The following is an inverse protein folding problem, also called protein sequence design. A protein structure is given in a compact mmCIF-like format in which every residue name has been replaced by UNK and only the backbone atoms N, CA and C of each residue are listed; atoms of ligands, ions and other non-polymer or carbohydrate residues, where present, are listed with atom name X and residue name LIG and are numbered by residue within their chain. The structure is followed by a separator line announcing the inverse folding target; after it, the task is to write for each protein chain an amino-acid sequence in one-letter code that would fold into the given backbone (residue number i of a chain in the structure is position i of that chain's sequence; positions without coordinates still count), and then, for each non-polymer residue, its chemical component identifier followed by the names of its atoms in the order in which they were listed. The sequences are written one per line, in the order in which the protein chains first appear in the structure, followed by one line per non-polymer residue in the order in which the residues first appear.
data_IF_736715202535
#
_entry.id   IF_736715202535
#
_cell.length_a   1.000
_cell.length_b   1.000
_cell.length_c   1.000
_cell.angle_alpha   90.00
_cell.angle_beta   90.00
_cell.angle_gamma   90.00
#
_symmetry.space_group_name_H-M   'P 1'
#
loop_
_entity.id
_entity.type
_entity.pdbx_description
1 polymer ?
#
# COMPACT_ATOMS: atom_id res chain seq x y z
N UNK A 1 24.58 60.08 8.77
CA UNK A 1 23.62 59.43 8.00
C UNK A 1 23.66 58.67 6.68
N UNK A 2 24.50 59.16 5.84
CA UNK A 2 24.64 58.71 4.34
C UNK A 2 25.08 57.33 4.87
N UNK A 3 26.76 56.69 5.68
CA UNK A 3 27.56 55.95 5.67
C UNK A 3 26.15 54.79 6.56
N UNK A 4 25.47 54.91 7.68
CA UNK A 4 24.63 54.33 8.12
C UNK A 4 23.42 53.63 7.18
N UNK A 5 23.17 54.39 6.25
CA UNK A 5 22.20 53.95 4.96
C UNK A 5 22.94 53.07 4.46
N UNK A 6 23.79 53.43 3.98
CA UNK A 6 24.90 52.58 3.06
C UNK A 6 24.96 50.85 3.43
N UNK A 7 25.52 50.96 4.34
CA UNK A 7 26.01 50.08 5.16
C UNK A 7 24.48 48.43 5.30
N UNK A 8 23.30 49.61 5.57
CA UNK A 8 22.05 48.78 5.89
C UNK A 8 21.29 48.20 4.48
N UNK A 9 22.05 49.12 3.26
CA UNK A 9 21.75 48.59 1.67
C UNK A 9 22.57 47.64 1.53
N UNK A 10 23.84 47.49 2.05
CA UNK A 10 24.69 46.35 1.72
C UNK A 10 24.13 45.36 2.21
N UNK A 11 23.97 45.41 3.88
CA UNK A 11 23.10 44.30 4.17
C UNK A 11 21.74 43.74 3.93
N UNK A 12 21.21 44.70 3.33
CA UNK A 12 19.48 44.39 2.82
C UNK A 12 20.27 43.34 1.14
N UNK A 13 21.08 43.63 1.09
CA UNK A 13 21.54 42.98 -0.41
C UNK A 13 22.34 42.13 -0.67
N UNK A 14 23.29 41.87 0.60
CA UNK A 14 23.49 40.90 0.54
C UNK A 14 23.02 39.62 1.57
N UNK A 15 22.13 39.62 2.22
CA UNK A 15 20.51 38.91 2.53
C UNK A 15 19.82 38.69 1.49
N UNK A 16 19.23 39.29 0.36
CA UNK A 16 18.92 38.96 -0.72
C UNK A 16 19.41 38.08 -1.35
N UNK A 17 20.90 38.20 -1.89
CA UNK A 17 21.82 37.50 -2.60
C UNK A 17 22.09 36.00 -1.60
N UNK A 18 22.22 36.07 -0.32
CA UNK A 18 22.43 34.90 -0.08
C UNK A 18 20.87 33.63 0.52
N UNK A 19 19.46 34.36 0.69
CA UNK A 19 18.12 33.82 0.34
C UNK A 19 18.25 33.19 -1.39
N UNK A 20 18.60 34.13 -2.21
CA UNK A 20 18.35 33.84 -3.71
C UNK A 20 19.40 32.63 -3.62
N UNK A 21 20.59 32.86 -2.91
CA UNK A 21 21.71 31.60 -3.01
C UNK A 21 21.27 30.45 -3.54
N UNK A 22 20.43 29.19 -2.69
CA UNK A 22 20.20 28.52 -3.28
C UNK A 22 19.79 27.89 -4.44
N UNK A 23 19.02 29.00 -4.54
CA UNK A 23 18.24 28.93 -6.55
C UNK A 23 19.34 29.30 -7.49
N UNK A 24 20.32 30.11 -7.17
CA UNK A 24 21.42 30.48 -7.90
C UNK A 24 22.52 29.90 -7.82
N UNK A 25 22.56 28.54 -7.15
CA UNK A 25 23.88 27.42 -6.75
C UNK A 25 24.95 28.72 -6.24
N UNK A 26 24.59 29.50 -5.19
CA UNK A 26 25.68 30.19 -4.70
C UNK A 26 26.16 29.45 -3.81
N UNK A 27 27.70 29.04 -3.29
CA UNK A 27 28.42 28.69 -2.35
C UNK A 27 27.84 28.36 -0.62
N UNK A 28 27.16 29.82 -0.57
CA UNK A 28 26.45 30.13 0.87
C UNK A 28 25.35 30.55 0.56
N UNK A 29 24.15 30.10 1.56
CA UNK A 29 22.90 30.49 0.77
C UNK A 29 22.28 30.16 2.77
N UNK A 30 21.05 30.92 2.82
CA UNK A 30 20.08 31.22 3.82
C UNK A 30 18.79 30.03 3.55
N UNK A 31 18.60 29.75 5.05
CA UNK A 31 17.16 28.56 4.75
C UNK A 31 16.53 28.86 6.16
N UNK A 32 15.51 29.00 5.95
CA UNK A 32 14.51 29.29 7.28
C UNK A 32 14.07 27.89 7.70
N UNK A 33 13.89 27.59 9.29
CA UNK A 33 13.80 26.81 10.17
C UNK A 33 11.92 26.74 9.58
N UNK A 34 11.34 26.15 9.04
CA UNK A 34 9.62 25.82 9.27
C UNK A 34 9.15 25.52 10.01
N UNK A 35 9.53 24.34 10.32
CA UNK A 35 8.52 23.10 11.31
C UNK A 35 9.49 22.72 12.42
N UNK A 36 8.75 21.73 13.41
CA UNK A 36 9.12 21.83 14.44
C UNK A 36 9.96 20.03 14.91
N UNK A 37 10.68 19.28 13.59
CA UNK A 37 10.98 18.45 13.13
C UNK A 37 12.56 17.66 13.47
N UNK A 38 13.25 19.41 13.56
CA UNK A 38 14.52 19.06 14.15
C UNK A 38 14.73 19.90 15.58
N UNK A 39 13.40 19.66 16.37
CA UNK A 39 13.83 19.57 17.80
C UNK A 39 14.06 18.90 18.73
N UNK A 40 15.26 18.82 19.47
CA UNK A 40 15.91 20.10 20.05
C UNK A 40 17.26 21.18 19.26
N UNK A 41 17.65 20.41 18.40
CA UNK A 41 18.64 20.76 18.25
C UNK A 41 18.05 22.52 17.13
N UNK A 42 17.02 22.96 16.22
CA UNK A 42 16.70 23.71 15.60
C UNK A 42 15.23 23.82 16.06
N UNK A 43 15.05 25.61 15.99
CA UNK A 43 13.67 25.75 16.32
C UNK A 43 12.86 26.62 15.43
N UNK A 44 11.67 26.12 15.42
CA UNK A 44 10.82 27.14 14.37
C UNK A 44 11.06 28.27 13.84
N UNK A 45 11.61 29.07 12.55
CA UNK A 45 11.41 30.61 12.36
C UNK A 45 13.67 30.54 12.87
N UNK A 46 14.00 29.36 13.63
CA UNK A 46 15.69 29.66 13.13
C UNK A 46 15.89 29.79 11.86
N UNK A 47 17.28 30.87 11.51
CA UNK A 47 17.79 30.97 10.59
C UNK A 47 19.14 29.84 10.15
N UNK A 48 19.30 29.26 9.17
CA UNK A 48 20.48 28.79 8.67
C UNK A 48 21.10 29.04 7.40
N UNK A 49 22.24 29.15 8.35
CA UNK A 49 23.75 29.84 7.00
C UNK A 49 24.20 27.88 6.43
N UNK A 50 23.88 28.06 5.33
CA UNK A 50 24.35 26.62 5.01
C UNK A 50 25.10 26.76 3.15
N UNK A 51 26.51 25.75 3.38
CA UNK A 51 27.05 25.90 2.36
C UNK A 51 27.18 24.75 1.47
N UNK A 52 27.56 24.97 0.55
CA UNK A 52 28.02 24.03 -0.77
C UNK A 52 29.30 23.23 -0.11
N UNK A 53 29.33 22.05 0.33
CA UNK A 53 30.51 20.85 1.12
C UNK A 53 29.77 19.85 1.40
N UNK A 54 31.74 18.96 1.40
CA UNK A 54 31.19 17.74 1.74
C UNK A 54 30.31 17.54 3.42
N UNK A 55 29.52 16.86 2.80
CA UNK A 55 28.67 16.13 4.34
C UNK A 55 29.16 14.70 4.89
N UNK A 56 29.08 14.27 6.09
CA UNK A 56 29.01 13.18 7.00
C UNK A 56 27.72 12.83 7.46
N UNK A 57 27.77 11.75 8.22
CA UNK A 57 26.70 11.10 9.04
C UNK A 57 27.02 11.71 10.22
N UNK A 58 25.90 12.55 10.94
CA UNK A 58 26.01 13.55 12.01
C UNK A 58 25.31 14.71 11.92
N UNK A 59 26.00 15.36 10.45
CA UNK A 59 26.01 17.05 10.01
C UNK A 59 24.23 16.88 9.72
N UNK A 60 23.83 18.14 9.84
CA UNK A 60 22.14 18.78 9.41
C UNK A 60 22.53 19.31 8.32
N UNK A 61 21.89 18.41 7.03
CA UNK A 61 21.64 18.73 5.66
C UNK A 61 20.20 19.99 4.87
N UNK A 62 20.64 20.35 4.15
CA UNK A 62 19.56 20.52 3.58
C UNK A 62 19.57 20.45 2.13
N UNK A 63 18.43 19.28 2.01
CA UNK A 63 18.33 18.62 0.74
C UNK A 63 16.41 19.07 -0.02
N UNK A 64 17.02 19.23 -1.32
CA UNK A 64 15.50 19.71 -2.24
C UNK A 64 14.95 18.86 -2.61
N UNK A 65 13.77 18.51 -3.14
CA UNK A 65 13.05 17.29 -4.11
C UNK A 65 12.66 18.20 -5.40
N UNK A 66 12.36 19.39 -5.17
CA UNK A 66 11.85 20.87 -5.87
C UNK A 66 12.81 22.09 -5.59
N UNK A 67 12.72 23.01 -6.24
CA UNK A 67 13.53 24.24 -5.97
C UNK A 67 12.66 24.94 -4.98
N UNK A 68 11.37 24.71 -4.61
CA UNK A 68 10.75 25.04 -3.34
C UNK A 68 10.71 24.43 -2.05
N UNK A 69 10.63 22.90 -2.57
CA UNK A 69 10.56 22.01 -1.53
C UNK A 69 11.50 21.68 -0.92
N UNK A 70 12.34 22.09 0.11
CA UNK A 70 13.24 21.47 1.07
C UNK A 70 13.35 21.12 2.53
N UNK A 71 13.98 20.22 2.53
CA UNK A 71 14.04 19.87 3.85
C UNK A 71 15.21 19.96 4.93
N UNK A 72 15.73 19.99 5.98
CA UNK A 72 16.34 20.44 6.95
C UNK A 72 16.19 19.27 7.88
N UNK A 73 17.31 17.94 7.76
CA UNK A 73 17.52 17.15 8.45
C UNK A 73 18.78 16.47 9.07
N UNK A 74 19.13 16.06 9.69
CA UNK A 74 20.69 15.37 10.38
C UNK A 74 20.49 13.86 9.47
N UNK A 75 21.74 13.81 8.57
CA UNK A 75 22.43 12.89 8.19
C UNK A 75 22.45 11.61 9.13
N UNK A 76 21.34 10.52 8.91
CA UNK A 76 21.84 9.41 9.74
C UNK A 76 22.86 7.79 9.22
N UNK A 77 22.85 8.18 8.34
CA UNK A 77 23.34 6.74 7.25
C UNK A 77 23.69 7.12 5.97
N UNK A 78 24.63 6.81 5.28
CA UNK A 78 25.12 7.26 4.11
C UNK A 78 25.72 5.75 3.65
N UNK A 79 24.79 5.15 2.41
CA UNK A 79 25.37 3.98 2.20
C UNK A 79 24.90 4.34 0.61
N UNK A 80 26.35 3.67 -0.14
CA UNK A 80 26.26 3.92 -1.59
C UNK A 80 26.28 4.89 -2.15
N UNK A 81 25.04 5.09 -3.17
CA UNK A 81 24.48 6.17 -4.17
C UNK A 81 23.38 6.84 -2.82
N UNK A 82 23.00 6.40 -2.06
CA UNK A 82 22.06 7.17 -1.21
C UNK A 82 21.85 7.76 -0.15
N UNK A 83 21.51 8.94 0.60
CA UNK A 83 21.84 9.52 2.17
C UNK A 83 20.60 9.16 2.72
N UNK A 84 20.63 9.01 3.74
CA UNK A 84 19.22 8.75 4.74
C UNK A 84 19.30 9.72 5.59
N UNK A 85 18.20 10.61 5.75
CA UNK A 85 18.14 11.68 6.98
C UNK A 85 17.63 11.47 7.73
N UNK A 86 16.95 12.33 8.97
CA UNK A 86 16.27 11.96 9.96
C UNK A 86 15.73 13.13 10.36
N UNK A 87 14.81 13.93 10.84
CA UNK A 87 14.57 15.03 11.92
C UNK A 87 14.54 14.39 13.45
N UNK A 88 15.64 15.35 13.70
CA UNK A 88 15.96 15.07 15.74
C UNK A 88 14.60 14.56 16.56
N UNK A 89 13.22 15.30 16.06
CA UNK A 89 12.32 15.02 16.59
C UNK A 89 11.61 13.84 16.34
N UNK A 90 11.69 13.33 14.98
CA UNK A 90 10.82 11.85 14.08
C UNK A 90 11.77 10.82 14.55
N UNK A 91 10.61 10.09 14.59
CA UNK A 91 11.03 8.48 15.68
C UNK A 91 11.27 7.47 14.29
N UNK A 92 11.01 8.05 12.98
CA UNK A 92 11.84 6.93 11.64
C UNK A 92 12.77 7.84 10.65
N UNK A 93 13.39 7.17 10.30
CA UNK A 93 14.11 8.07 9.24
C UNK A 93 13.33 8.64 7.98
N UNK A 94 13.70 9.58 7.52
CA UNK A 94 13.50 9.74 6.31
C UNK A 94 13.72 8.22 4.89
N UNK A 95 12.93 8.60 3.78
CA UNK A 95 13.17 7.53 2.56
C UNK A 95 14.63 8.18 2.15
N UNK A 96 15.34 6.49 1.61
CA UNK A 96 16.85 7.64 1.05
C UNK A 96 16.42 8.15 0.22
N UNK A 97 17.34 9.20 0.18
CA UNK A 97 17.77 10.35 -1.13
C UNK A 97 18.92 9.90 -1.65
N UNK A 98 18.49 10.59 -3.19
CA UNK A 98 19.83 10.71 -3.97
C UNK A 98 21.05 12.12 -3.44
N UNK A 99 22.27 11.85 -3.37
CA UNK A 99 22.99 12.94 -2.77
C UNK A 99 22.91 14.01 -3.56
N UNK A 100 22.75 14.34 -5.08
CA UNK A 100 22.63 15.07 -5.44
C UNK A 100 21.31 15.99 -5.51
N UNK A 101 20.62 15.42 -4.53
CA UNK A 101 19.36 16.43 -3.69
C UNK A 101 19.78 17.25 -2.52
N UNK A 102 21.13 16.87 -2.10
CA UNK A 102 21.63 17.98 -0.94
C UNK A 102 22.32 18.89 -1.63
N UNK A 103 21.34 20.29 -0.96
CA UNK A 103 22.10 21.23 -1.31
C UNK A 103 23.12 22.28 -0.33
N UNK A 104 23.34 21.94 0.60
CA UNK A 104 24.49 21.92 1.49
C UNK A 104 24.11 21.49 3.11
N UNK A 105 25.22 22.14 3.60
CA UNK A 105 25.54 21.80 5.02
C UNK A 105 25.29 22.76 5.52
N UNK A 106 24.49 22.56 7.35
CA UNK A 106 24.58 23.73 8.07
C UNK A 106 25.36 24.22 8.91
N UNK A 107 26.28 25.61 8.62
CA UNK A 107 27.21 25.60 9.06
C UNK A 107 27.14 26.42 10.17
N UNK A 108 26.03 27.55 10.24
CA UNK A 108 25.43 28.58 11.41
C UNK A 108 24.09 28.36 11.59
N UNK A 109 23.48 28.12 12.79
CA UNK A 109 22.31 28.67 13.16
C UNK A 109 22.12 29.89 13.85
N UNK A 110 21.05 30.98 12.97
CA UNK A 110 21.31 32.16 14.26
C UNK A 110 20.02 31.91 14.67
N UNK A 111 19.75 31.90 16.07
CA UNK A 111 17.98 31.83 16.51
C UNK A 111 17.05 32.86 16.48
N UNK A 112 15.94 32.12 16.53
CA UNK A 112 14.66 32.99 15.98
C UNK A 112 14.35 34.32 17.20
N UNK A 113 15.19 34.09 18.34
CA UNK A 113 15.14 35.40 19.71
C UNK A 113 16.29 36.27 19.20
N UNK A 114 17.48 36.08 18.11
CA UNK A 114 18.37 36.96 18.21
C UNK A 114 17.83 37.62 16.66
N UNK A 115 17.20 37.30 15.49
CA UNK A 115 17.08 38.01 14.50
C UNK A 115 15.60 38.71 14.53
N UNK A 116 14.79 38.18 15.03
CA UNK A 116 13.46 38.68 15.06
C UNK A 116 13.29 40.22 16.00
N UNK A 117 13.72 39.69 16.99
CA UNK A 117 13.91 41.38 17.74
C UNK A 117 14.69 42.67 17.47
N UNK A 118 15.85 41.64 16.37
CA UNK A 118 16.18 43.05 16.17
C UNK A 118 15.52 43.44 14.75
N UNK A 119 14.65 42.93 14.01
CA UNK A 119 13.98 43.33 13.05
C UNK A 119 12.98 44.24 13.51
N UNK A 120 12.01 43.55 14.58
CA UNK A 120 11.21 44.45 15.24
C UNK A 120 11.49 45.94 15.92
N UNK A 121 12.28 45.72 16.28
CA UNK A 121 13.08 46.61 17.31
C UNK A 121 13.32 48.04 16.44
N UNK A 122 13.70 47.64 15.19
CA UNK A 122 13.99 49.13 14.01
C UNK A 122 12.54 49.65 13.68
N UNK A 123 11.27 49.05 13.31
CA UNK A 123 10.44 49.26 13.44
C UNK A 123 9.88 50.16 14.23
N UNK A 124 9.73 49.20 15.76
CA UNK A 124 8.89 50.12 17.12
C UNK A 124 9.94 51.00 17.05
N UNK A 125 11.61 51.35 17.20
CA UNK A 125 11.61 52.45 17.24
C UNK A 125 11.45 53.81 16.14
N UNK A 126 11.48 53.07 15.16
CA UNK A 126 10.87 54.15 13.76
C UNK A 126 9.39 54.78 14.26
N UNK A 127 8.59 53.80 14.57
CA UNK A 127 7.33 54.05 14.82
C UNK A 127 6.98 55.31 16.18
N UNK A 128 8.09 54.87 17.30
CA UNK A 128 7.93 55.68 18.55
C UNK A 128 8.35 57.34 18.01
N UNK A 129 9.76 56.84 17.32
CA UNK A 129 10.29 58.26 16.61
C UNK A 129 8.76 59.07 15.92
N UNK A 130 8.47 58.56 15.20
CA UNK A 130 6.63 59.15 14.54
C UNK A 130 6.43 59.74 15.54
N UNK A 131 5.59 58.57 16.37
CA UNK A 131 4.64 59.47 17.45
C UNK A 131 4.91 60.61 17.77
N UNK A 132 6.60 60.34 18.54
CA UNK A 132 6.74 61.70 19.12
C UNK A 132 7.22 62.53 18.53
N UNK A 133 7.51 63.12 17.06
CA UNK A 133 7.65 63.85 16.45
C UNK A 133 6.17 64.36 16.11
N UNK A 134 5.51 63.71 15.96
CA UNK A 134 3.97 64.55 16.21
C UNK A 134 3.27 64.99 16.95
N UNK A 135 3.31 64.46 18.26
CA UNK A 135 3.42 65.13 19.66
C UNK A 135 4.49 66.59 19.58
N UNK A 136 5.35 66.45 18.83
CA UNK A 136 6.40 67.42 19.37
C UNK A 136 6.05 68.83 18.25
N UNK A 137 5.21 68.43 17.39
CA UNK A 137 4.83 69.38 16.21
C UNK A 137 6.39 69.78 15.47
N UNK A 138 7.21 68.79 15.53
CA UNK A 138 8.63 68.99 14.71
C UNK A 138 8.42 68.94 13.07
N UNK A 139 8.58 69.87 12.02
CA UNK A 139 8.44 69.53 10.62
C UNK A 139 8.85 68.38 10.14
N UNK A 140 8.44 67.86 9.09
CA UNK A 140 9.30 66.69 8.58
C UNK A 140 10.60 67.12 7.66
N UNK A 141 11.58 66.68 7.74
CA UNK A 141 12.70 67.07 7.29
C UNK A 141 12.71 66.80 5.81
N UNK A 142 13.22 67.55 4.81
CA UNK A 142 12.95 67.70 3.14
C UNK A 142 12.60 66.15 2.24
N UNK A 143 14.00 65.47 3.37
CA UNK A 143 14.36 63.77 3.10
C UNK A 143 13.00 62.93 3.53
N UNK A 144 12.24 63.30 4.69
CA UNK A 144 11.17 62.83 5.45
C UNK A 144 10.62 61.39 4.87
N UNK A 145 9.95 61.07 3.91
CA UNK A 145 9.38 59.81 3.15
C UNK A 145 10.73 58.68 3.18
N UNK A 146 12.00 59.06 2.82
CA UNK A 146 12.84 58.02 1.95
C UNK A 146 12.89 57.23 3.13
N UNK A 147 13.43 57.30 4.52
CA UNK A 147 13.58 56.37 5.72
C UNK A 147 12.46 55.32 5.94
N UNK A 148 11.04 55.99 5.77
CA UNK A 148 9.64 54.94 6.07
C UNK A 148 9.74 54.23 4.60
N UNK A 149 10.17 54.62 3.33
CA UNK A 149 9.43 53.37 2.23
C UNK A 149 11.15 52.22 2.64
N UNK A 150 12.16 52.65 2.77
CA UNK A 150 13.48 51.94 3.18
C UNK A 150 12.85 50.71 4.26
N UNK A 151 12.51 51.19 5.20
CA UNK A 151 12.24 50.37 6.20
C UNK A 151 11.00 49.31 6.03
N UNK A 152 10.07 49.45 5.05
CA UNK A 152 9.12 49.02 4.47
C UNK A 152 9.40 48.35 3.81
N UNK A 153 10.06 48.78 2.57
CA UNK A 153 10.36 47.68 1.56
C UNK A 153 11.54 46.27 1.84
N UNK A 154 12.61 47.19 2.82
CA UNK A 154 13.48 46.03 3.53
C UNK A 154 12.73 44.88 4.32
N UNK A 155 11.69 45.36 5.21
CA UNK A 155 10.74 44.09 5.68
C UNK A 155 9.62 43.41 4.85
N UNK A 156 9.13 44.01 3.94
CA UNK A 156 8.84 43.56 2.64
C UNK A 156 9.44 42.48 1.86
N UNK A 157 10.18 42.98 1.63
CA UNK A 157 11.44 41.78 0.77
C UNK A 157 11.74 40.56 2.14
N UNK A 158 11.89 40.95 3.02
CA UNK A 158 12.49 39.69 3.99
C UNK A 158 11.40 38.95 4.25
N UNK A 159 10.08 39.69 4.15
CA UNK A 159 8.72 38.29 4.33
C UNK A 159 8.85 37.64 3.10
N UNK A 160 9.08 38.78 1.73
CA UNK A 160 8.59 37.27 0.70
C UNK A 160 10.05 36.43 0.61
N UNK A 161 10.96 37.09 1.11
CA UNK A 161 12.33 35.73 1.29
C UNK A 161 11.88 34.58 1.83
N UNK A 162 11.08 34.75 2.81
CA UNK A 162 10.92 33.79 4.18
C UNK A 162 10.07 33.01 3.71
N UNK A 163 9.26 33.78 2.79
CA UNK A 163 8.01 32.57 1.93
C UNK A 163 8.24 32.09 0.88
N UNK A 164 9.37 32.43 0.30
CA UNK A 164 10.16 31.78 -0.73
C UNK A 164 10.88 30.28 -0.51
N UNK A 165 11.31 30.36 0.89
CA UNK A 165 12.43 29.57 1.98
C UNK A 165 11.36 28.26 2.20
N UNK A 166 10.14 28.88 2.35
CA UNK A 166 9.08 27.86 3.39
C UNK A 166 8.27 27.07 2.57
N UNK A 167 8.15 25.46 2.67
CA UNK A 167 7.53 24.63 1.94
C UNK A 167 5.71 24.95 1.65
N UNK A 168 5.48 25.54 0.46
CA UNK A 168 3.84 25.79 0.44
C UNK A 168 2.92 24.49 0.39
N UNK A 169 3.71 23.26 0.38
CA UNK A 169 2.48 22.07 0.30
C UNK A 169 3.14 20.89 1.06
N UNK A 170 2.55 20.07 1.34
CA UNK A 170 2.49 18.58 1.97
C UNK A 170 3.17 17.84 0.56
N UNK A 171 4.02 16.78 0.77
CA UNK A 171 5.09 16.27 0.48
C UNK A 171 4.75 15.36 -0.66
N UNK A 172 4.92 15.96 -1.96
CA UNK A 172 4.70 14.82 -2.67
C UNK A 172 5.98 14.18 -3.49
N UNK A 173 6.06 13.23 -2.97
CA UNK A 173 7.11 11.93 -3.36
C UNK A 173 7.64 11.88 -4.39
N UNK A 174 8.56 12.24 -4.78
CA UNK A 174 10.07 11.95 -5.58
C UNK A 174 10.88 11.28 -5.10
N UNK A 175 10.46 9.44 -4.62
CA UNK A 175 11.01 8.82 -3.98
C UNK A 175 11.65 7.71 -4.89
N UNK A 176 12.44 6.84 -5.35
CA UNK A 176 12.51 5.46 -6.11
C UNK A 176 11.27 4.76 -5.62
N UNK A 177 11.14 3.95 -6.56
CA UNK A 177 9.58 3.25 -6.38
C UNK A 177 10.60 2.06 -5.29
N UNK A 178 9.99 2.02 -3.98
CA UNK A 178 10.13 1.12 -3.19
C UNK A 178 9.98 -0.38 -3.84
N UNK A 179 10.50 -1.15 -4.02
CA UNK A 179 9.99 -2.41 -4.32
C UNK A 179 9.25 -3.43 -3.33
N UNK A 180 7.88 -3.97 -3.66
CA UNK A 180 6.60 -4.27 -2.70
C UNK A 180 6.39 -5.57 -3.39
N UNK A 181 5.75 -6.31 -2.69
CA UNK A 181 5.44 -8.27 -2.95
C UNK A 181 4.35 -7.47 -2.12
N UNK A 182 2.76 -7.12 -2.18
CA UNK A 182 1.67 -7.75 -1.34
C UNK A 182 1.04 -9.18 -2.02
N UNK A 183 0.22 -9.77 -1.07
CA UNK A 183 -0.74 -10.46 -1.41
C UNK A 183 -2.01 -9.84 -1.34
N UNK A 184 -2.51 -9.64 -2.86
CA UNK A 184 -4.26 -9.11 -2.79
C UNK A 184 -5.17 -9.99 -2.25
N UNK A 185 -5.21 -10.77 -3.03
CA UNK A 185 -6.12 -12.03 -2.83
C UNK A 185 -5.92 -14.08 -3.12
N UNK A 186 -6.42 -14.39 -1.69
CA UNK A 186 -5.74 -15.91 -2.15
C UNK A 186 -7.48 -16.63 -2.33
N UNK A 187 -7.71 -17.62 -3.43
CA UNK A 187 -8.98 -18.03 -3.61
C UNK A 187 -8.47 -19.26 -4.37
N UNK A 188 -10.13 -20.47 -4.56
CA UNK A 188 -9.66 -21.54 -4.89
C UNK A 188 -10.99 -21.08 -6.01
N UNK A 189 -10.50 -21.93 -7.22
CA UNK A 189 -11.52 -21.99 -8.49
C UNK A 189 -11.92 -23.05 -8.50
N UNK A 190 -13.64 -23.22 -7.67
CA UNK A 190 -14.32 -24.53 -8.53
C UNK A 190 -14.12 -25.06 -9.52
N UNK A 191 -13.85 -24.10 -10.52
CA UNK A 191 -14.07 -24.97 -11.90
C UNK A 191 -12.78 -25.94 -12.22
N UNK A 192 -11.77 -25.00 -11.70
CA UNK A 192 -10.58 -26.12 -12.06
C UNK A 192 -9.72 -26.72 -11.39
N UNK A 193 -9.95 -26.34 -10.28
CA UNK A 193 -10.09 -27.60 -8.71
C UNK A 193 -8.48 -26.52 -8.46
N UNK A 194 -8.03 -25.64 -8.69
CA UNK A 194 -6.92 -24.58 -8.68
C UNK A 194 -6.91 -23.64 -7.55
N UNK A 195 -6.16 -23.39 -6.54
CA UNK A 195 -6.03 -22.26 -5.95
C UNK A 195 -5.12 -21.18 -6.82
N UNK A 196 -5.72 -19.92 -6.72
CA UNK A 196 -5.31 -18.50 -7.52
C UNK A 196 -4.90 -18.05 -5.90
N UNK A 197 -3.60 -17.54 -6.43
CA UNK A 197 -2.78 -16.12 -5.90
C UNK A 197 -2.46 -14.88 -6.90
N UNK A 198 -3.11 -13.76 -6.00
CA UNK A 198 -2.61 -12.73 -6.74
C UNK A 198 -2.12 -11.55 -6.12
N UNK A 199 -1.05 -11.40 -6.59
CA UNK A 199 0.32 -10.68 -5.96
C UNK A 199 -0.25 -8.64 -6.62
N UNK A 200 0.26 -8.33 -5.66
CA UNK A 200 0.62 -6.52 -6.31
C UNK A 200 2.17 -6.25 -5.86
N UNK A 201 2.40 -6.48 -7.40
CA UNK A 201 4.16 -6.09 -7.21
C UNK A 201 4.43 -5.11 -8.16
N UNK A 202 5.09 -4.04 -7.20
CA UNK A 202 5.46 -2.65 -7.53
C UNK A 202 6.84 -2.97 -7.68
N UNK A 203 7.40 -2.31 -9.00
CA UNK A 203 8.86 -2.25 -9.47
C UNK A 203 9.60 -3.89 -9.23
N UNK A 204 8.62 -4.97 -9.59
CA UNK A 204 9.23 -6.35 -9.12
C UNK A 204 7.95 -7.05 -10.25
N UNK A 205 9.32 -8.04 -10.85
CA UNK A 205 8.85 -9.44 -11.93
C UNK A 205 8.38 -10.56 -11.29
N UNK A 206 7.62 -11.82 -11.14
CA UNK A 206 7.68 -12.81 -11.04
C UNK A 206 8.95 -13.60 -11.98
N UNK A 207 10.21 -14.23 -11.76
CA UNK A 207 10.82 -14.81 -12.73
C UNK A 207 10.92 -16.19 -12.89
N UNK A 208 10.66 -16.95 -11.29
CA UNK A 208 10.49 -18.73 -11.51
C UNK A 208 10.09 -18.88 -10.11
N UNK A 209 9.29 -20.04 -9.52
CA UNK A 209 8.35 -20.73 -8.70
C UNK A 209 9.85 -21.74 -8.55
N UNK A 210 10.47 -21.91 -7.47
CA UNK A 210 11.43 -22.69 -6.87
C UNK A 210 10.90 -23.98 -6.13
N UNK A 211 9.47 -23.30 -5.36
CA UNK A 211 9.16 -25.30 -4.98
C UNK A 211 7.39 -24.72 -4.33
N UNK A 212 6.78 -25.57 -4.07
CA UNK A 212 5.30 -25.62 -4.24
C UNK A 212 5.04 -26.56 -3.22
N UNK A 213 4.44 -26.38 -2.29
CA UNK A 213 3.96 -27.39 -1.11
C UNK A 213 2.57 -27.11 -0.99
N UNK A 214 2.02 -28.39 -0.74
CA UNK A 214 0.21 -28.41 0.04
C UNK A 214 0.60 -29.25 1.17
N UNK A 215 0.32 -28.44 1.84
CA UNK A 215 0.12 -29.41 3.59
C UNK A 215 -1.30 -29.48 3.85
N UNK A 216 -1.65 -30.42 3.86
CA UNK A 216 -3.04 -31.23 4.34
C UNK A 216 -2.67 -31.48 6.05
N UNK A 217 -3.78 -31.75 7.08
CA UNK A 217 -3.52 -31.90 8.03
C UNK A 217 -2.26 -33.08 8.93
N UNK A 218 -1.87 -33.90 7.73
CA UNK A 218 -0.68 -34.62 8.18
C UNK A 218 0.16 -34.95 6.99
N UNK A 219 -0.10 -34.60 6.15
CA UNK A 219 0.58 -34.86 4.37
C UNK A 219 0.85 -33.41 3.77
N UNK A 220 2.63 -33.74 3.34
CA UNK A 220 2.97 -33.10 2.37
C UNK A 220 2.99 -33.66 1.04
N UNK A 221 1.98 -32.43 0.35
CA UNK A 221 2.42 -32.82 -1.31
C UNK A 221 2.79 -31.94 -1.84
N UNK A 222 3.75 -32.33 -2.95
CA UNK A 222 4.37 -31.57 -4.18
C UNK A 222 3.43 -30.98 -4.99
N UNK A 223 3.05 -30.06 -5.51
CA UNK A 223 2.12 -29.25 -6.42
C UNK A 223 2.86 -28.56 -7.50
N UNK A 224 2.14 -29.24 -8.99
CA UNK A 224 2.42 -28.36 -10.05
C UNK A 224 1.75 -26.58 -9.53
N UNK A 225 2.75 -26.05 -10.36
CA UNK A 225 2.28 -24.09 -10.48
C UNK A 225 2.69 -23.74 -11.35
N UNK A 226 1.86 -22.48 -12.13
CA UNK A 226 2.42 -21.55 -13.07
C UNK A 226 2.13 -20.50 -12.56
N UNK A 227 2.74 -19.95 -13.18
CA UNK A 227 2.48 -17.91 -13.04
C UNK A 227 1.91 -17.58 -14.44
N UNK A 228 1.48 -16.62 -14.24
CA UNK A 228 0.98 -15.56 -15.44
C UNK A 228 0.75 -14.34 -14.84
N UNK A 229 1.69 -13.23 -15.16
CA UNK A 229 1.75 -11.87 -14.92
C UNK A 229 1.89 -11.98 -13.12
N UNK A 230 1.18 -11.50 -12.56
CA UNK A 230 1.10 -11.52 -10.93
C UNK A 230 0.77 -12.19 -10.62
N UNK A 231 -0.17 -13.28 -10.89
CA UNK A 231 -1.09 -14.34 -10.32
C UNK A 231 -0.33 -15.56 -10.75
N UNK A 232 -0.22 -16.50 -9.53
CA UNK A 232 0.25 -17.83 -9.34
C UNK A 232 -1.09 -18.58 -8.61
N UNK A 233 -1.14 -19.72 -9.61
CA UNK A 233 -2.14 -20.77 -10.03
C UNK A 233 -0.98 -22.39 -9.44
N UNK A 234 -1.97 -22.67 -9.06
CA UNK A 234 -1.34 -24.10 -8.12
C UNK A 234 -2.82 -25.16 -8.60
N UNK A 235 -2.02 -26.12 -9.05
CA UNK A 235 -3.03 -27.41 -8.98
C UNK A 235 -3.21 -27.90 -8.45
N UNK A 236 -4.69 -28.62 -7.63
CA UNK A 236 -4.81 -29.82 -6.86
C UNK A 236 -5.12 -31.02 -7.62
N UNK A 237 -4.62 -31.86 -7.43
CA UNK A 237 -4.72 -33.01 -7.96
C UNK A 237 -6.76 -33.25 -7.34
N UNK A 238 -7.34 -33.93 -7.78
CA UNK A 238 -8.83 -34.23 -7.96
C UNK A 238 -8.91 -35.23 -6.76
N UNK A 239 -7.74 -36.13 -6.56
CA UNK A 239 -7.88 -37.50 -5.52
C UNK A 239 -7.29 -36.73 -4.15
N UNK A 240 -6.84 -35.86 -4.33
CA UNK A 240 -6.47 -35.01 -2.70
C UNK A 240 -7.85 -34.16 -2.54
N UNK A 241 -8.26 -33.55 -3.26
CA UNK A 241 -9.86 -32.83 -2.80
C UNK A 241 -10.83 -33.75 -2.70
N UNK A 242 -10.87 -34.93 -3.47
CA UNK A 242 -12.15 -36.02 -2.88
C UNK A 242 -11.86 -36.58 -1.65
N UNK A 243 -9.97 -36.73 -1.20
CA UNK A 243 -10.00 -37.19 0.39
C UNK A 243 -10.25 -36.40 1.37
N UNK A 244 -9.76 -35.01 1.34
CA UNK A 244 -10.45 -33.97 2.15
C UNK A 244 -11.53 -33.76 2.33
N UNK A 245 -12.59 -34.18 1.43
CA UNK A 245 -14.01 -34.14 1.77
C UNK A 245 -14.55 -35.42 2.07
N UNK A 246 -13.54 -36.56 1.87
CA UNK A 246 -14.65 -37.32 2.71
C UNK A 246 -13.53 -37.16 4.55
N UNK A 247 -12.28 -36.48 4.28
CA UNK A 247 -11.92 -36.71 5.75
C UNK A 247 -12.67 -35.33 6.79
N UNK A 248 -13.30 -34.57 5.98
CA UNK A 248 -14.10 -33.60 6.40
C UNK A 248 -13.03 -31.84 6.95
N UNK A 249 -11.99 -32.31 6.13
CA UNK A 249 -10.88 -31.17 6.01
C UNK A 249 -11.69 -30.23 5.00
N UNK A 250 -11.68 -29.02 5.46
CA UNK A 250 -12.16 -27.85 4.36
C UNK A 250 -10.74 -27.30 4.26
N UNK A 251 -9.46 -27.00 4.45
CA UNK A 251 -8.46 -26.10 4.85
C UNK A 251 -7.55 -26.84 4.35
N UNK A 252 -6.45 -26.28 3.49
CA UNK A 252 -5.13 -26.73 2.84
C UNK A 252 -4.31 -25.40 2.80
N UNK A 253 -2.96 -25.57 3.39
CA UNK A 253 -1.75 -24.65 3.47
C UNK A 253 -0.80 -24.78 2.31
N UNK A 254 -0.45 -23.72 1.90
CA UNK A 254 0.48 -23.77 0.70
C UNK A 254 1.63 -22.47 0.94
N UNK A 255 2.64 -23.61 0.92
CA UNK A 255 4.02 -22.77 1.04
C UNK A 255 4.34 -22.69 -1.01
N UNK A 256 5.33 -21.93 -0.62
CA UNK A 256 6.26 -20.99 -2.02
C UNK A 256 6.96 -20.69 -1.64
N UNK A 257 8.26 -21.29 -2.80
CA UNK A 257 9.11 -19.83 -2.62
C UNK A 257 8.83 -19.74 -4.39
N UNK A 258 9.27 -18.20 -4.25
CA UNK A 258 9.17 -17.90 -5.40
C UNK A 258 10.57 -16.54 -5.46
N UNK A 259 11.26 -17.01 -6.61
CA UNK A 259 12.05 -16.06 -7.00
C UNK A 259 11.53 -14.24 -7.79
N UNK A 260 11.36 -13.11 -7.35
CA UNK A 260 11.53 -12.15 -8.19
C UNK A 260 12.75 -11.05 -8.68
N UNK A 261 12.68 -10.65 -10.06
CA UNK A 261 13.75 -9.65 -10.15
C UNK A 261 14.37 -8.80 -9.25
N UNK A 262 15.52 -8.45 -9.63
CA UNK A 262 16.63 -7.58 -8.49
C UNK A 262 17.08 -8.97 -7.64
N UNK A 263 16.93 -10.04 -7.71
CA UNK A 263 17.54 -11.12 -6.86
C UNK A 263 16.73 -10.85 -5.66
N UNK A 264 15.45 -10.66 -5.33
CA UNK A 264 14.44 -10.41 -4.36
C UNK A 264 13.77 -12.09 -4.51
N UNK A 265 13.91 -12.35 -3.31
CA UNK A 265 12.85 -13.44 -2.69
C UNK A 265 11.44 -13.37 -1.97
N UNK A 266 10.46 -14.11 -2.70
CA UNK A 266 9.22 -14.29 -1.80
C UNK A 266 8.82 -15.59 -1.43
N UNK A 267 9.30 -16.08 0.04
CA UNK A 267 8.86 -17.21 1.02
C UNK A 267 8.05 -16.96 1.40
N UNK A 268 6.79 -17.64 1.10
CA UNK A 268 5.75 -17.78 1.48
C UNK A 268 5.06 -18.74 2.92
N UNK A 269 5.27 -17.61 3.66
CA UNK A 269 4.49 -18.39 4.81
C UNK A 269 2.96 -19.37 4.11
N UNK A 270 3.23 -20.64 5.07
CA UNK A 270 1.94 -21.29 4.62
C UNK A 270 0.63 -21.00 4.32
N UNK A 271 0.00 -20.66 3.68
CA UNK A 271 -1.48 -19.74 3.77
C UNK A 271 -1.98 -20.71 3.33
N UNK A 272 -3.37 -20.60 4.72
CA UNK A 272 -4.48 -20.95 4.33
C UNK A 272 -5.51 -21.01 3.47
N UNK A 273 -5.91 -21.63 2.66
CA UNK A 273 -7.14 -21.77 1.59
C UNK A 273 -8.19 -22.83 2.34
N UNK A 274 -9.29 -22.26 2.25
CA UNK A 274 -10.41 -22.81 2.48
C UNK A 274 -11.26 -23.10 1.25
N UNK A 275 -11.63 -24.60 0.97
CA UNK A 275 -11.89 -24.97 0.15
C UNK A 275 -13.43 -25.48 1.01
N UNK A 276 -14.38 -25.41 0.31
CA UNK A 276 -16.20 -25.87 0.61
C UNK A 276 -16.76 -26.82 -0.75
N UNK A 277 -16.98 -27.04 -0.55
CA UNK A 277 -17.46 -28.37 -1.68
C UNK A 277 -19.03 -28.13 -1.38
N UNK A 278 -19.81 -28.11 -3.13
CA UNK A 278 -20.90 -27.54 -3.78
C UNK A 278 -21.59 -28.78 -3.49
N UNK A 279 -23.22 -28.59 -3.15
CA UNK A 279 -24.09 -29.84 -3.13
C UNK A 279 -23.97 -30.29 -4.59
N UNK A 280 -24.45 -31.62 -5.06
CA UNK A 280 -24.87 -31.89 -6.87
C UNK A 280 -26.18 -30.99 -6.64
N UNK A 281 -26.20 -30.41 -8.14
CA UNK A 281 -27.58 -29.83 -8.75
C UNK A 281 -28.15 -31.10 -8.83
N UNK A 282 -29.19 -31.31 -8.45
CA UNK A 282 -30.53 -32.31 -8.53
C UNK A 282 -31.48 -32.01 -9.38
N UNK A 283 -31.89 -32.03 -10.39
CA UNK A 283 -33.51 -31.74 -11.19
C UNK A 283 -34.30 -32.33 -11.67
N UNK A 284 -34.94 -32.42 -11.60
CA UNK A 284 -36.26 -33.44 -12.34
C UNK A 284 -37.06 -32.79 -13.47
N UNK A 285 -37.33 -32.93 -14.30
CA UNK A 285 -37.96 -32.77 -15.56
C UNK A 285 -38.40 -33.45 -16.57
N UNK A 286 -40.30 -33.71 -16.39
CA UNK A 286 -40.63 -34.82 -17.20
C UNK A 286 -40.17 -36.11 -16.74
N UNK A 287 -40.09 -36.79 -15.50
CA UNK A 287 -39.51 -37.64 -14.92
C UNK A 287 -38.37 -38.36 -15.32
N UNK A 288 -37.42 -37.30 -15.93
CA UNK A 288 -36.17 -36.84 -16.02
C UNK A 288 -35.61 -36.69 -14.68
N UNK A 289 -34.62 -37.47 -14.18
CA UNK A 289 -33.70 -36.85 -13.07
C UNK A 289 -32.04 -37.05 -13.63
N UNK A 290 -31.55 -35.68 -13.68
CA UNK A 290 -30.27 -35.49 -13.60
C UNK A 290 -29.72 -34.89 -12.42
N UNK A 291 -28.64 -35.32 -11.99
CA UNK A 291 -27.82 -34.79 -10.93
C UNK A 291 -26.01 -34.58 -11.44
N UNK A 292 -26.34 -33.32 -11.32
CA UNK A 292 -24.68 -32.83 -11.72
C UNK A 292 -23.75 -32.68 -10.47
N UNK A 293 -22.35 -32.90 -10.64
CA UNK A 293 -21.17 -32.99 -9.79
C UNK A 293 -20.69 -31.87 -10.22
N UNK A 294 -21.18 -30.41 -9.20
CA UNK A 294 -20.35 -29.40 -9.56
C UNK A 294 -18.72 -29.16 -9.04
N UNK A 295 -18.59 -29.88 -8.30
CA UNK A 295 -17.35 -29.89 -7.65
C UNK A 295 -16.04 -30.38 -8.40
N UNK A 296 -14.59 -29.84 -8.35
CA UNK A 296 -13.63 -30.55 -9.31
C UNK A 296 -12.98 -31.64 -8.74
N UNK A 297 -13.74 -32.63 -8.12
CA UNK A 297 -13.34 -33.75 -8.13
C UNK A 297 -14.55 -34.62 -7.96
N UNK A 298 -14.05 -35.99 -7.69
CA UNK A 298 -15.48 -37.24 -8.06
C UNK A 298 -16.12 -37.33 -6.99
N UNK A 299 -17.52 -36.94 -6.74
CA UNK A 299 -18.52 -37.43 -5.76
C UNK A 299 -19.03 -38.43 -5.51
N UNK A 300 -18.46 -39.34 -4.25
CA UNK A 300 -19.00 -40.48 -4.16
C UNK A 300 -20.23 -40.55 -3.75
N UNK A 301 -21.28 -41.13 -4.46
CA UNK A 301 -22.93 -40.80 -4.76
C UNK A 301 -23.28 -42.24 -4.27
N UNK A 302 -24.50 -42.86 -3.53
CA UNK A 302 -25.23 -43.64 -3.73
C UNK A 302 -26.41 -43.57 -4.09
N UNK A 303 -26.66 -44.08 -5.03
CA UNK A 303 -28.21 -43.66 -5.71
C UNK A 303 -29.70 -44.65 -5.50
N UNK A 304 -30.27 -44.87 -4.78
CA UNK A 304 -31.41 -45.59 -4.56
C UNK A 304 -32.90 -45.47 -5.35
N UNK A 305 -33.23 -45.80 -6.21
CA UNK A 305 -34.53 -45.88 -7.13
C UNK A 305 -35.42 -46.80 -6.10
N UNK A 306 -36.61 -46.09 -6.01
CA UNK A 306 -37.83 -46.72 -5.29
C UNK A 306 -39.37 -46.46 -6.34
N UNK A 307 -39.53 -47.73 -6.89
CA UNK A 307 -40.94 -47.18 -7.90
C UNK A 307 -41.63 -48.70 -7.51
N UNK A 308 -42.95 -48.29 -7.81
CA UNK A 308 -43.92 -49.24 -7.91
C UNK A 308 -44.96 -48.85 -8.97
N UNK A 309 -46.10 -49.92 -9.44
CA UNK A 309 -47.21 -49.68 -10.19
C UNK A 309 -48.33 -49.09 -9.59
N UNK A 310 -48.17 -49.90 -8.00
CA UNK A 310 -49.81 -49.04 -7.37
C UNK A 310 -48.58 -48.28 -5.84
N UNK A 311 -49.64 -47.87 -5.07
CA UNK A 311 -49.19 -47.31 -3.86
C UNK A 311 -48.69 -48.38 -2.99
N UNK A 312 -47.62 -48.27 -2.84
CA UNK A 312 -46.78 -50.17 -1.88
C UNK A 312 -46.90 -50.91 -2.88
N UNK A 313 -46.15 -52.43 -2.61
CA UNK A 313 -44.90 -52.28 -2.14
C UNK A 313 -43.76 -51.71 -3.07
N UNK A 314 -42.93 -51.36 -2.58
CA UNK A 314 -41.85 -50.64 -3.46
C UNK A 314 -40.82 -51.62 -3.67
N UNK A 315 -40.29 -51.49 -4.84
CA UNK A 315 -39.07 -51.85 -5.74
C UNK A 315 -38.46 -51.21 -5.53
N UNK A 316 -37.06 -51.50 -5.15
CA UNK A 316 -35.69 -51.46 -4.83
C UNK A 316 -34.44 -51.32 -5.92
N UNK A 317 -33.72 -50.42 -6.19
CA UNK A 317 -32.64 -50.62 -6.35
C UNK A 317 -31.41 -49.77 -6.38
N UNK A 318 -30.21 -50.10 -5.90
CA UNK A 318 -29.12 -49.25 -5.37
C UNK A 318 -27.98 -49.52 -6.53
N UNK A 319 -27.85 -48.43 -6.61
CA UNK A 319 -25.86 -48.19 -7.54
C UNK A 319 -25.12 -46.93 -6.74
N UNK A 320 -23.71 -47.63 -6.01
CA UNK A 320 -22.94 -46.44 -5.43
C UNK A 320 -21.86 -46.25 -7.02
N UNK A 321 -22.17 -44.97 -7.22
CA UNK A 321 -21.15 -44.26 -8.19
C UNK A 321 -20.04 -43.12 -7.97
N UNK A 322 -19.28 -43.20 -8.17
CA UNK A 322 -18.37 -41.58 -8.24
C UNK A 322 -18.66 -40.81 -9.21
N UNK A 323 -19.31 -39.75 -9.27
CA UNK A 323 -19.61 -38.78 -10.16
C UNK A 323 -18.51 -38.40 -10.40
N UNK A 324 -17.72 -38.12 -11.81
CA UNK A 324 -16.64 -37.08 -11.92
C UNK A 324 -17.12 -36.00 -12.03
N UNK A 325 -15.87 -35.21 -11.94
CA UNK A 325 -15.77 -33.63 -11.72
C UNK A 325 -16.88 -33.08 -13.19
N UNK A 326 -17.73 -32.24 -13.24
CA UNK A 326 -18.31 -31.87 -14.01
C UNK A 326 -19.62 -32.48 -14.64
N UNK A 327 -19.30 -33.83 -13.90
CA UNK A 327 -20.40 -35.13 -15.15
C UNK A 327 -22.02 -34.64 -14.31
N UNK A 328 -22.48 -34.73 -15.75
CA UNK A 328 -23.84 -35.21 -15.30
C UNK A 328 -24.32 -36.66 -15.50
N UNK A 329 -24.91 -37.12 -14.70
CA UNK A 329 -25.98 -38.47 -14.45
C UNK A 329 -27.19 -37.94 -14.96
N UNK A 330 -27.81 -38.75 -15.70
CA UNK A 330 -29.14 -38.93 -16.21
C UNK A 330 -29.66 -40.17 -15.93
N UNK A 331 -31.26 -40.21 -15.49
CA UNK A 331 -31.74 -41.62 -15.03
C UNK A 331 -33.21 -41.23 -15.61
N UNK A 332 -33.89 -41.88 -16.32
CA UNK A 332 -35.15 -41.99 -16.95
C UNK A 332 -36.03 -42.96 -15.87
N UNK A 333 -36.69 -42.12 -15.14
CA UNK A 333 -37.97 -43.03 -14.77
C UNK A 333 -39.52 -42.35 -14.45
N UNK A 334 -39.51 -41.91 -15.81
CA UNK A 334 -41.05 -41.75 -16.19
C UNK A 334 -41.89 -42.78 -17.09
N UNK A 335 -41.00 -43.76 -16.81
CA UNK A 335 -41.72 -45.24 -17.44
C UNK A 335 -42.66 -46.04 -16.21
N UNK A 336 -42.28 -45.27 -14.79
CA UNK A 336 -42.84 -45.76 -13.68
C UNK A 336 -43.83 -45.35 -13.67
N UNK A 337 -45.39 -45.76 -13.04
CA UNK A 337 -46.51 -44.70 -12.49
C UNK A 337 -46.64 -44.15 -11.52
N UNK A 338 -45.24 -45.07 -9.95
CA UNK A 338 -44.66 -44.17 -9.19
C UNK A 338 -43.36 -43.93 -9.34
N UNK A 339 -42.83 -43.15 -8.64
CA UNK A 339 -40.73 -43.31 -8.42
C UNK A 339 -40.42 -42.04 -7.93
N UNK A 340 -39.48 -43.12 -7.03
CA UNK A 340 -39.05 -41.87 -5.88
C UNK A 340 -37.30 -42.52 -6.04
N UNK A 341 -36.04 -41.43 -5.63
CA UNK A 341 -35.21 -41.17 -5.60
C UNK A 341 -34.16 -40.59 -4.74
N UNK A 342 -33.32 -41.85 -4.11
CA UNK A 342 -32.64 -41.30 -2.93
C UNK A 342 -31.56 -41.51 -2.87
N UNK A 343 -30.76 -39.70 -3.07
CA UNK A 343 -29.29 -40.02 -3.17
C UNK A 343 -28.73 -39.87 -1.71
N UNK A 344 -27.52 -40.48 -1.90
CA UNK A 344 -26.99 -40.34 -0.59
C UNK A 344 -25.28 -40.12 -0.91
N UNK A 345 -24.85 -39.16 -0.37
CA UNK A 345 -23.64 -38.47 -0.74
C UNK A 345 -22.56 -37.69 0.48
N UNK A 346 -21.12 -37.33 0.48
CA UNK A 346 -20.93 -37.05 0.93
C UNK A 346 -20.39 -35.75 0.89
N UNK A 347 -20.05 -35.10 1.77
CA UNK A 347 -19.82 -33.29 1.73
C UNK A 347 -19.50 -32.53 3.50
N UNK A 348 -17.90 -32.39 2.90
CA UNK A 348 -17.18 -32.26 4.78
C UNK A 348 -17.33 -33.26 5.23
N UNK A 349 -17.22 -34.38 4.51
CA UNK A 349 -17.34 -35.55 5.77
C UNK A 349 -18.67 -36.05 6.58
N UNK A 350 -19.67 -35.25 6.07
CA UNK A 350 -20.47 -35.92 6.44
C UNK A 350 -22.23 -36.31 5.58
N UNK A 351 -22.31 -37.25 5.38
CA UNK A 351 -22.91 -38.04 4.30
C UNK A 351 -24.30 -37.00 4.32
N UNK A 352 -24.95 -36.74 3.20
CA UNK A 352 -26.05 -36.09 3.32
C UNK A 352 -26.92 -36.80 2.29
N UNK A 353 -28.27 -37.23 2.43
CA UNK A 353 -29.22 -37.74 2.30
C UNK A 353 -30.73 -36.70 1.35
N UNK A 354 -30.83 -36.64 0.41
CA UNK A 354 -31.92 -36.18 -0.51
C UNK A 354 -33.00 -37.35 -1.14
N UNK A 355 -34.24 -36.89 -0.76
CA UNK A 355 -34.98 -38.01 -1.29
C UNK A 355 -36.24 -37.19 -1.91
N UNK A 356 -36.08 -37.51 -3.35
CA UNK A 356 -37.22 -36.75 -4.02
C UNK A 356 -38.60 -37.57 -4.85
N UNK A 357 -39.16 -37.35 -5.40
CA UNK A 357 -41.03 -37.74 -5.79
C UNK A 357 -40.04 -37.12 -7.41
N UNK A 358 -40.36 -38.37 -7.70
CA UNK A 358 -39.97 -37.55 -9.55
C UNK A 358 -41.57 -38.46 -10.23
N UNK A 359 -42.16 -39.61 -10.23
CA UNK A 359 -43.44 -39.91 -10.84
C UNK A 359 -44.62 -40.30 -9.86
N UNK A 360 -45.58 -39.87 -9.77
CA UNK A 360 -46.93 -39.87 -9.03
C UNK A 360 -48.37 -39.85 -9.91
N UNK A 361 -48.69 -41.47 -9.81
CA UNK A 361 -49.71 -42.23 -10.83
C UNK A 361 -49.76 -41.96 -12.40
N UNK A 362 -48.23 -41.92 -12.60
CA UNK A 362 -48.07 -41.99 -14.09
C UNK A 362 -47.79 -40.39 -14.78
N UNK A 363 -47.88 -39.52 -13.82
CA UNK A 363 -47.38 -37.66 -13.88
C UNK A 363 -46.10 -37.70 -13.20
N UNK A 364 -45.24 -37.03 -14.24
CA UNK A 364 -44.07 -36.25 -13.19
C UNK A 364 -44.24 -35.51 -12.44
N UNK A 365 -43.57 -35.55 -11.12
CA UNK A 365 -43.57 -35.03 -10.47
C UNK A 365 -43.32 -33.08 -10.41
N UNK A 366 -43.75 -32.37 -10.24
CA UNK A 366 -43.67 -30.80 -10.61
C UNK A 366 -43.02 -30.55 -9.53
#
# INVERSE_FOLDING_TARGET
MKWLQVIAYLGLFAIIILSLGRFLGLPVFIALVASGSMIPALQPLDMVVAAREDYGVGDIVIWCSTPMYCVIHRVVEIRNDVVITRGDANPAPDPPISPGLVRGVAILVIPRFVWIPLLISSLALYAVLEIHRGRLRIPRPPRGPVTAYTIVIFYSVSVFLLALTSPISPVLFVGFSVPSAEVVRIGFDDNNGSIVIIYNLSDLEIMSINSCTLITMNTSINCTSHFSDNSVWIEIPSEVLRKMNLDGVNMIKVGLNISLSKNASLLTYLYPVYISPARPVINITKGVVTIHNPNPFCLDTNITILWANTIGPWNTSSSSRCIEPKETVRLDLGIYRYAYIRIEYIINGKTLIEQKEVMRDGRPSS
#
